data_IF_858730661731
#
_entry.id   IF_858730661731
#
_cell.length_a   1.000
_cell.length_b   1.000
_cell.length_c   1.000
_cell.angle_alpha   90.00
_cell.angle_beta   90.00
_cell.angle_gamma   90.00
#
_symmetry.space_group_name_H-M   'P 1'
#
loop_
_entity.id
_entity.type
_entity.pdbx_description
1 polymer ?
#
# COMPACT_ATOMS: atom_id res chain seq x y z
N UNK A 1 -8.60 -6.53 -1.66
CA UNK A 1 -7.56 -5.28 -1.85
C UNK A 1 -7.07 -4.63 -0.33
N UNK A 2 -6.12 -4.54 0.07
CA UNK A 2 -5.56 -4.34 1.13
C UNK A 2 -5.50 -3.21 1.14
N UNK A 3 -6.54 -2.32 1.87
CA UNK A 3 -6.67 -0.78 2.14
C UNK A 3 -5.76 -0.86 3.23
N UNK A 4 -4.98 -0.16 3.31
CA UNK A 4 -4.29 0.56 4.46
C UNK A 4 -4.47 2.27 4.65
N UNK A 5 -5.04 2.50 5.36
CA UNK A 5 -5.44 4.07 5.83
C UNK A 5 -3.88 4.36 6.47
N UNK A 6 -3.35 5.45 5.54
CA UNK A 6 -2.12 5.44 5.69
C UNK A 6 -2.56 6.83 7.03
N UNK A 7 -2.57 7.13 8.31
CA UNK A 7 -2.41 8.02 8.95
C UNK A 7 -1.20 8.91 9.25
N UNK A 8 -0.97 10.02 8.85
CA UNK A 8 0.02 10.62 9.35
C UNK A 8 -0.45 12.03 9.30
N UNK A 9 -0.27 12.32 11.01
CA UNK A 9 -0.48 13.63 11.12
C UNK A 9 0.78 14.40 11.35
N UNK A 10 0.18 15.94 10.70
CA UNK A 10 2.07 16.13 10.94
C UNK A 10 1.38 18.09 10.96
N UNK A 11 0.71 17.94 12.53
CA UNK A 11 0.25 19.23 12.87
C UNK A 11 1.52 19.48 13.42
N UNK A 12 2.15 20.80 12.90
CA UNK A 12 2.91 21.52 14.01
C UNK A 12 2.55 23.16 13.47
N UNK A 13 1.57 23.15 12.58
CA UNK A 13 1.39 25.19 12.25
C UNK A 13 -0.10 25.58 12.57
N UNK A 14 -0.37 26.87 12.92
CA UNK A 14 -1.36 27.45 12.97
C UNK A 14 -1.78 27.97 11.67
N UNK A 15 -1.97 26.94 10.77
CA UNK A 15 -2.48 27.62 9.45
C UNK A 15 -4.05 26.78 9.47
N UNK A 16 -4.89 27.33 9.54
CA UNK A 16 -6.21 26.92 9.65
C UNK A 16 -6.89 26.71 8.03
N UNK A 17 -5.90 26.29 6.72
CA UNK A 17 -5.68 25.59 5.72
C UNK A 17 -6.13 23.77 6.50
N UNK A 18 -7.28 23.38 6.66
CA UNK A 18 -7.57 22.18 7.03
C UNK A 18 -7.04 20.92 5.97
N UNK A 19 -5.65 20.16 6.57
CA UNK A 19 -5.60 19.42 6.32
C UNK A 19 -5.88 18.08 6.11
N UNK A 20 -6.64 18.06 4.66
CA UNK A 20 -7.48 17.09 3.89
C UNK A 20 -7.05 15.79 3.86
N UNK A 21 -7.61 14.76 4.56
CA UNK A 21 -7.00 13.13 4.39
C UNK A 21 -7.24 12.83 3.29
N UNK A 22 -5.85 12.37 2.50
CA UNK A 22 -6.13 11.77 1.03
C UNK A 22 -5.87 10.35 1.04
N UNK A 23 -6.90 9.52 0.83
CA UNK A 23 -6.65 8.11 0.53
C UNK A 23 -6.31 7.65 -1.18
N UNK A 24 -4.84 7.11 -0.81
CA UNK A 24 -4.46 6.64 -2.62
C UNK A 24 -4.41 4.90 -2.65
N UNK A 25 -4.18 4.97 -3.79
CA UNK A 25 -4.02 2.87 -4.17
C UNK A 25 -2.38 2.87 -4.11
N UNK A 26 -2.08 2.55 -3.31
CA UNK A 26 -0.12 2.50 -3.86
C UNK A 26 0.26 1.16 -4.56
N UNK A 27 -0.87 0.11 -4.13
CA UNK A 27 -0.36 -1.17 -5.70
C UNK A 27 -1.98 -2.00 -5.04
N UNK A 28 -2.12 -2.58 -6.57
CA UNK A 28 -2.96 -3.88 -6.61
C UNK A 28 -4.19 -3.49 -7.80
N UNK A 29 -4.53 -4.30 -8.56
CA UNK A 29 -5.68 -4.69 -9.17
C UNK A 29 -7.15 -5.12 -8.69
N UNK A 30 -8.41 -5.23 -9.59
CA UNK A 30 -9.01 -6.32 -9.31
C UNK A 30 -8.89 -7.40 -9.54
N UNK A 31 -7.87 -7.76 -10.22
CA UNK A 31 -8.04 -9.33 -10.53
C UNK A 31 -6.68 -9.82 -9.63
N UNK A 32 -7.43 -11.35 -9.62
CA UNK A 32 -6.73 -11.82 -8.10
C UNK A 32 -5.66 -12.95 -9.51
N UNK A 33 -4.85 -12.61 -9.48
CA UNK A 33 -3.41 -12.72 -10.22
C UNK A 33 -2.00 -12.95 -9.37
N UNK A 34 -1.15 -13.23 -10.11
CA UNK A 34 0.24 -12.84 -9.20
C UNK A 34 1.25 -12.13 -9.93
N UNK A 35 0.88 -11.03 -11.13
CA UNK A 35 1.48 -10.28 -11.49
C UNK A 35 2.29 -9.61 -10.94
N UNK A 36 3.88 -8.81 -11.50
CA UNK A 36 4.21 -7.76 -11.43
C UNK A 36 3.89 -6.98 -11.81
N UNK A 37 4.07 -5.35 -11.26
CA UNK A 37 3.79 -4.40 -11.81
C UNK A 37 3.84 -3.23 -11.40
N UNK A 38 3.59 -1.91 -11.69
CA UNK A 38 3.79 -0.18 -10.66
C UNK A 38 2.30 -0.36 -10.62
N UNK A 39 2.29 0.26 -9.28
CA UNK A 39 0.30 0.78 -8.99
C UNK A 39 -0.52 -0.17 -9.38
N UNK A 40 -1.47 0.21 -10.26
CA UNK A 40 -2.70 -0.34 -10.00
C UNK A 40 -2.75 -1.50 -11.47
N UNK A 41 -1.46 -1.75 -11.92
CA UNK A 41 -0.98 -2.91 -12.46
C UNK A 41 -0.35 -4.01 -11.52
N UNK A 42 -0.15 -4.12 -10.42
CA UNK A 42 0.61 -5.14 -9.88
C UNK A 42 -0.99 -5.73 -8.91
N UNK A 43 -0.35 -7.32 -9.07
CA UNK A 43 -1.79 -8.12 -9.08
C UNK A 43 -1.21 -8.99 -7.81
N UNK A 44 -2.28 -9.16 -6.83
CA UNK A 44 -2.16 -9.95 -5.40
C UNK A 44 -3.62 -10.95 -5.65
N UNK A 45 -2.96 -12.16 -4.56
CA UNK A 45 -4.01 -13.26 -4.61
C UNK A 45 -4.49 -13.43 -2.87
N UNK A 46 -5.40 -12.97 -2.41
CA UNK A 46 -5.74 -13.20 -1.14
C UNK A 46 -4.68 -12.59 -0.22
N UNK A 47 -4.21 -11.25 0.06
CA UNK A 47 -3.44 -11.05 0.81
C UNK A 47 -3.84 -10.64 2.28
N UNK A 48 -2.98 -11.32 3.22
CA UNK A 48 -3.38 -11.30 4.41
C UNK A 48 -2.30 -10.78 5.49
N UNK A 49 -1.37 -9.96 5.41
CA UNK A 49 -0.47 -9.49 6.37
C UNK A 49 0.12 -8.33 5.32
N UNK A 50 0.99 -7.49 6.17
CA UNK A 50 1.75 -6.62 5.45
C UNK A 50 2.49 -5.57 6.64
N UNK A 51 4.42 -5.51 6.47
CA UNK A 51 4.85 -4.97 7.12
C UNK A 51 5.34 -3.89 6.36
N UNK A 52 6.16 -2.91 7.19
CA UNK A 52 7.03 -1.67 6.32
C UNK A 52 8.22 -1.61 6.97
N UNK A 53 9.38 -1.49 6.50
CA UNK A 53 10.40 -1.49 6.70
C UNK A 53 11.19 -0.13 6.75
N UNK A 54 11.61 0.67 7.46
CA UNK A 54 12.47 1.90 7.90
C UNK A 54 12.65 2.89 6.46
N UNK A 55 12.57 1.94 4.99
CA UNK A 55 12.95 2.71 3.87
C UNK A 55 11.26 2.62 3.09
N UNK A 56 10.44 2.63 3.65
CA UNK A 56 8.80 3.07 3.64
C UNK A 56 8.65 1.87 2.48
N UNK A 57 9.04 0.85 2.33
CA UNK A 57 8.91 -0.60 1.26
C UNK A 57 8.14 -1.12 2.43
N UNK A 58 6.61 -1.98 1.29
CA UNK A 58 5.95 -2.57 2.23
C UNK A 58 6.31 -3.77 1.41
N UNK A 59 6.08 -4.87 2.71
CA UNK A 59 6.18 -6.28 2.30
C UNK A 59 4.53 -7.02 2.77
N UNK A 60 4.30 -7.54 1.64
CA UNK A 60 2.95 -8.35 1.63
C UNK A 60 3.14 -9.59 1.67
N UNK A 61 2.27 -10.30 2.39
CA UNK A 61 1.91 -11.82 2.58
C UNK A 61 0.87 -11.90 1.55
N UNK A 62 1.20 -12.37 0.39
CA UNK A 62 0.28 -12.52 -1.26
C UNK A 62 0.04 -14.15 -1.20
N UNK A 63 -0.97 -14.44 -0.07
CA UNK A 63 -1.21 -15.62 0.50
C UNK A 63 -1.67 -16.73 -0.37
N UNK A 64 -2.73 -16.93 -1.28
CA UNK A 64 -2.97 -17.92 -2.40
C UNK A 64 -2.21 -17.88 -3.48
N UNK A 65 -0.47 -17.23 -3.75
CA UNK A 65 0.16 -17.24 -4.21
C UNK A 65 1.36 -17.84 -3.66
N UNK A 66 1.04 -17.76 -2.82
CA UNK A 66 2.55 -18.30 -1.61
C UNK A 66 3.78 -17.62 -1.66
N UNK A 67 3.57 -16.03 -1.56
CA UNK A 67 4.90 -15.34 -2.38
C UNK A 67 4.74 -14.37 -0.39
N UNK A 68 5.88 -13.69 -0.03
CA UNK A 68 5.85 -12.48 0.03
C UNK A 68 6.27 -11.29 -1.14
N UNK A 69 5.46 -10.28 -1.14
CA UNK A 69 5.78 -9.47 -2.10
C UNK A 69 6.12 -8.14 -1.37
N UNK A 70 7.04 -7.40 -2.31
CA UNK A 70 7.96 -6.36 -1.89
C UNK A 70 7.02 -5.23 -2.62
N UNK A 71 6.80 -3.85 -2.21
CA UNK A 71 6.28 -2.94 -2.75
C UNK A 71 7.14 -1.35 -2.42
N UNK A 72 7.38 -1.04 -3.54
CA UNK A 72 8.49 0.27 -3.03
C UNK A 72 7.10 1.69 -2.58
N UNK A 73 7.72 2.15 -2.39
CA UNK A 73 7.30 3.70 -2.68
C UNK A 73 6.85 4.30 -3.49
N UNK A 74 7.76 4.40 -4.53
CA UNK A 74 7.38 4.87 -5.95
C UNK A 74 6.35 3.44 -6.61
N UNK A 75 5.88 2.49 -6.09
CA UNK A 75 4.82 1.69 -6.56
C UNK A 75 4.67 0.67 -7.27
#
# INVERSE_FOLDING_TARGET
MISCKVFENTSTESDSTSKAWVVSILAGSDTANSGNGTGTTAQFNYPYGMAVDSSGNFYVADTNNHRIRKITPAG
#
